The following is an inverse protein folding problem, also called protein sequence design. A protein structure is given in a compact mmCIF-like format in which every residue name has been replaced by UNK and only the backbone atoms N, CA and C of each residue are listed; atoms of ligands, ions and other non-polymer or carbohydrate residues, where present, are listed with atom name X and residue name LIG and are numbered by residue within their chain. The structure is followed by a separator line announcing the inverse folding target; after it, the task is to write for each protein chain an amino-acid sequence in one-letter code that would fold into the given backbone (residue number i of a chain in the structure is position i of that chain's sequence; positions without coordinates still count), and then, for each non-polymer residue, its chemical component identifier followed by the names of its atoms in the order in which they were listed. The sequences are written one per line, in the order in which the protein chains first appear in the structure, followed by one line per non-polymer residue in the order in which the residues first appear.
data_IF_786562700107
#
_entry.id   IF_786562700107
#
_cell.length_a   1.000
_cell.length_b   1.000
_cell.length_c   1.000
_cell.angle_alpha   90.00
_cell.angle_beta   90.00
_cell.angle_gamma   90.00
#
_symmetry.space_group_name_H-M   'P 1'
#
loop_
_entity.id
_entity.type
_entity.pdbx_description
1 polymer ?
#
# COMPACT_ATOMS: atom_id res chain seq x y z
N UNK A 1 59.17 51.37 -8.70
CA UNK A 1 57.10 51.59 -8.86
C UNK A 1 56.15 51.16 -7.74
N UNK A 2 55.44 52.16 -7.08
CA UNK A 2 54.79 52.53 -6.44
C UNK A 2 53.32 52.07 -6.36
N UNK A 3 53.39 51.96 -5.24
CA UNK A 3 51.94 51.11 -4.58
C UNK A 3 50.88 51.92 -5.04
N UNK A 4 49.64 50.87 -4.59
CA UNK A 4 48.31 50.68 -4.03
C UNK A 4 47.67 49.44 -4.15
N UNK A 5 46.87 49.56 -2.73
CA UNK A 5 45.91 48.40 -1.83
C UNK A 5 44.68 48.20 -2.50
N UNK A 6 43.36 47.64 -3.02
CA UNK A 6 42.04 47.74 -2.90
C UNK A 6 41.49 46.39 -2.74
N UNK A 7 40.49 46.55 -1.72
CA UNK A 7 39.66 45.53 -1.06
C UNK A 7 38.34 44.53 -1.71
N UNK A 8 37.70 43.89 -1.14
CA UNK A 8 36.56 43.11 -1.24
C UNK A 8 35.76 42.70 -2.43
N UNK A 9 34.85 41.52 -2.39
CA UNK A 9 34.47 41.04 -1.12
C UNK A 9 34.15 39.55 -0.52
N UNK A 10 33.82 39.18 0.88
CA UNK A 10 33.06 38.13 1.19
C UNK A 10 32.11 38.37 0.38
N UNK A 11 31.36 37.43 0.25
CA UNK A 11 30.12 36.54 0.21
C UNK A 11 30.23 35.43 0.53
N UNK A 12 28.61 34.40 1.29
CA UNK A 12 28.60 33.59 2.18
C UNK A 12 28.25 32.11 0.89
N UNK A 13 28.24 31.44 2.33
CA UNK A 13 26.96 30.10 2.36
C UNK A 13 25.84 30.16 1.33
N UNK A 14 26.11 28.90 0.23
CA UNK A 14 24.87 28.21 -0.05
C UNK A 14 24.96 27.09 0.45
N UNK A 15 24.38 27.00 1.94
CA UNK A 15 23.67 25.73 2.28
C UNK A 15 22.54 25.11 1.33
N UNK A 16 23.07 23.72 1.47
CA UNK A 16 21.80 22.80 0.88
C UNK A 16 22.07 22.29 -0.70
N UNK A 17 23.18 21.41 -0.89
CA UNK A 17 23.75 19.86 -1.36
C UNK A 17 23.12 18.66 -0.49
N UNK A 18 21.96 18.42 0.01
CA UNK A 18 21.99 17.29 0.02
C UNK A 18 20.99 16.39 -0.74
N UNK A 19 21.73 16.35 -1.68
CA UNK A 19 21.47 15.11 -2.69
C UNK A 19 21.20 14.10 -1.98
N UNK A 20 20.46 13.14 -1.70
CA UNK A 20 19.97 12.01 -1.26
C UNK A 20 21.28 10.68 -2.10
N UNK A 21 21.95 10.53 -1.41
CA UNK A 21 22.91 9.46 -1.96
C UNK A 21 22.36 7.81 -1.57
N UNK A 22 21.40 7.81 -2.82
CA UNK A 22 21.23 6.10 -3.30
C UNK A 22 22.06 5.70 -3.67
N UNK A 23 22.77 4.74 -2.88
CA UNK A 23 23.81 3.74 -3.25
C UNK A 23 23.39 3.20 -4.29
N UNK A 24 24.03 2.65 -5.39
CA UNK A 24 24.25 2.38 -6.76
C UNK A 24 23.98 0.75 -7.01
N UNK A 25 24.26 0.09 -5.77
CA UNK A 25 24.36 -1.40 -5.56
C UNK A 25 22.89 -2.45 -4.48
N UNK A 26 22.75 -1.86 -4.00
CA UNK A 26 21.54 -2.12 -3.36
C UNK A 26 19.53 -1.62 -4.13
N UNK A 27 18.95 -3.07 -3.91
CA UNK A 27 17.81 -3.22 -4.79
C UNK A 27 16.92 -3.76 -4.36
N UNK A 28 15.59 -2.75 -3.78
CA UNK A 28 14.66 -3.57 -3.29
C UNK A 28 13.92 -4.73 -3.33
N UNK A 29 13.84 -5.46 -1.91
CA UNK A 29 13.04 -6.82 -2.06
C UNK A 29 11.42 -6.76 -2.15
N UNK A 30 11.54 -5.69 -1.87
CA UNK A 30 9.78 -5.05 -1.40
C UNK A 30 9.56 -4.66 -0.39
N UNK A 31 8.23 -3.65 -0.31
CA UNK A 31 7.43 -2.73 0.74
C UNK A 31 6.74 -4.57 1.52
N UNK A 32 6.63 -4.05 2.44
CA UNK A 32 5.56 -5.02 3.55
C UNK A 32 5.08 -4.74 5.07
N UNK A 33 4.27 -5.72 5.63
CA UNK A 33 4.69 -4.98 6.82
C UNK A 33 5.74 -5.69 7.96
N UNK A 34 6.05 -4.94 9.01
CA UNK A 34 7.01 -5.96 9.81
C UNK A 34 5.68 -6.12 11.13
N UNK A 35 6.41 -7.88 11.72
CA UNK A 35 6.19 -7.87 12.68
C UNK A 35 6.94 -9.06 13.52
N UNK A 36 6.69 -8.63 14.91
CA UNK A 36 7.12 -9.83 15.68
C UNK A 36 6.46 -11.08 16.33
N UNK A 37 7.42 -11.96 16.90
CA UNK A 37 6.75 -13.46 17.10
C UNK A 37 6.14 -14.13 16.07
N UNK A 38 6.73 -14.76 15.27
CA UNK A 38 6.65 -16.31 14.39
C UNK A 38 5.73 -16.97 15.05
N UNK A 39 5.89 -17.16 16.54
CA UNK A 39 5.41 -18.55 17.48
C UNK A 39 4.16 -18.94 16.77
N UNK A 40 3.10 -17.97 16.24
CA UNK A 40 2.06 -18.63 15.92
C UNK A 40 1.65 -18.69 14.09
N UNK A 41 3.06 -18.48 13.29
CA UNK A 41 2.79 -18.77 11.85
C UNK A 41 3.41 -20.43 11.70
N UNK A 42 2.81 -21.32 11.56
CA UNK A 42 2.79 -22.62 11.31
C UNK A 42 3.54 -22.60 9.89
N UNK A 43 4.10 -24.20 9.62
CA UNK A 43 4.92 -24.60 8.79
C UNK A 43 3.72 -24.53 7.54
N UNK A 44 3.87 -23.69 6.34
CA UNK A 44 3.35 -23.67 5.08
C UNK A 44 2.20 -22.51 5.37
N UNK A 45 2.41 -21.71 6.53
CA UNK A 45 1.02 -21.25 6.94
C UNK A 45 1.34 -19.68 6.38
N UNK A 46 -0.04 -19.05 5.58
CA UNK A 46 0.18 -17.63 5.03
C UNK A 46 -0.36 -16.63 6.85
N UNK A 47 -0.79 -17.55 7.62
CA UNK A 47 -0.78 -16.42 8.60
C UNK A 47 0.15 -15.07 9.21
N UNK A 48 -0.73 -13.89 9.52
CA UNK A 48 0.28 -13.01 9.59
C UNK A 48 1.13 -13.11 11.52
N UNK A 49 2.24 -12.62 11.45
CA UNK A 49 2.93 -12.82 12.78
C UNK A 49 1.94 -12.25 13.91
N UNK A 50 2.47 -12.91 15.01
CA UNK A 50 1.50 -12.98 16.17
C UNK A 50 1.07 -11.22 16.63
N UNK A 51 2.15 -10.44 16.07
CA UNK A 51 2.43 -8.81 16.53
C UNK A 51 2.78 -8.21 15.65
N UNK A 52 1.63 -6.96 15.08
CA UNK A 52 2.14 -6.63 14.09
C UNK A 52 3.03 -4.95 14.78
N UNK A 53 3.91 -4.32 14.06
CA UNK A 53 5.27 -3.32 14.07
C UNK A 53 4.85 -2.44 13.18
N UNK A 54 4.49 -0.74 14.27
CA UNK A 54 4.50 0.42 12.97
C UNK A 54 5.80 1.53 13.79
N UNK A 55 6.21 2.15 13.07
CA UNK A 55 7.09 3.12 13.01
C UNK A 55 6.56 4.53 14.04
N UNK A 56 6.63 4.65 14.97
CA UNK A 56 5.92 6.24 15.90
C UNK A 56 7.13 6.91 16.68
N UNK A 57 6.96 7.89 16.12
CA UNK A 57 7.91 8.76 17.06
C UNK A 57 9.52 8.65 17.08
N UNK A 58 9.96 8.08 16.36
CA UNK A 58 11.27 7.27 16.06
C UNK A 58 11.46 5.88 16.79
N UNK A 59 10.54 5.50 17.17
CA UNK A 59 10.55 4.18 17.85
C UNK A 59 9.56 3.02 16.92
N UNK A 60 10.30 1.78 16.85
CA UNK A 60 9.04 0.74 16.52
C UNK A 60 8.48 0.31 17.62
N UNK A 61 7.22 0.50 17.37
CA UNK A 61 6.06 0.04 18.76
C UNK A 61 5.20 -1.22 18.08
N UNK A 62 4.81 -1.57 18.67
CA UNK A 62 3.42 -3.10 18.72
C UNK A 62 2.17 -2.49 18.75
N UNK A 63 1.74 -2.52 17.59
CA UNK A 63 0.02 -2.25 16.86
C UNK A 63 -0.59 -3.29 16.83
N UNK A 64 -2.00 -2.74 17.03
CA UNK A 64 -3.22 -4.32 16.96
C UNK A 64 -3.84 -3.67 15.47
N UNK A 65 -3.52 -2.60 15.00
CA UNK A 65 -3.75 -2.41 13.30
C UNK A 65 -3.46 -3.12 12.62
N UNK A 66 -3.94 -3.63 11.67
CA UNK A 66 -3.48 -4.20 10.81
C UNK A 66 -2.63 -3.57 9.79
N UNK A 67 -1.47 -3.62 9.15
CA UNK A 67 -0.66 -2.37 8.81
C UNK A 67 -1.40 -2.71 6.98
N UNK A 68 -0.91 -1.39 6.41
CA UNK A 68 -1.38 -1.16 5.04
C UNK A 68 0.03 -0.38 3.96
N UNK A 69 -0.51 -0.38 3.08
CA UNK A 69 0.51 0.43 2.39
C UNK A 69 1.31 1.62 2.74
N UNK A 70 0.54 2.82 3.18
CA UNK A 70 0.94 3.97 4.19
C UNK A 70 2.53 3.42 5.04
N UNK A 71 2.09 2.24 5.52
CA UNK A 71 2.90 1.83 6.95
C UNK A 71 4.08 1.18 7.04
N UNK A 72 3.88 0.25 5.41
CA UNK A 72 5.07 -0.24 5.45
C UNK A 72 6.55 -0.40 4.86
N UNK A 73 7.81 -1.05 5.99
CA UNK A 73 8.56 -1.01 5.46
C UNK A 73 9.10 -1.34 4.25
N UNK A 74 10.27 -0.70 4.05
CA UNK A 74 11.27 -1.29 2.26
C UNK A 74 12.30 -2.16 2.94
N UNK A 75 11.96 -3.01 2.53
CA UNK A 75 13.13 -4.23 2.69
C UNK A 75 13.98 -4.03 1.53
N UNK A 76 15.35 -3.24 1.69
CA UNK A 76 16.75 -3.12 1.09
C UNK A 76 17.41 -4.08 1.28
N UNK A 77 17.89 -4.49 0.16
CA UNK A 77 18.88 -5.79 -0.72
C UNK A 77 20.15 -5.22 -0.90
N UNK A 78 21.23 -5.25 -0.41
CA UNK A 78 22.98 -5.06 -0.98
C UNK A 78 23.81 -5.69 -1.24
N UNK A 79 23.68 -7.26 -0.72
CA UNK A 79 24.17 -8.30 -0.83
C UNK A 79 23.51 -9.32 -1.16
N UNK A 80 23.77 -10.75 -1.95
CA UNK A 80 23.24 -11.90 -1.62
C UNK A 80 23.56 -12.87 -1.89
N UNK A 81 23.59 -13.89 -0.73
CA UNK A 81 24.24 -15.02 -0.66
C UNK A 81 22.94 -16.53 -0.50
N UNK A 82 23.60 -16.77 -2.18
CA UNK A 82 22.72 -18.41 -2.69
C UNK A 82 22.81 -19.29 -1.88
N UNK A 83 21.43 -19.99 -1.78
CA UNK A 83 21.62 -20.92 -0.38
C UNK A 83 22.63 -22.38 -1.27
N UNK A 84 23.57 -23.46 -0.08
CA UNK A 84 24.25 -24.01 -1.03
C UNK A 84 24.11 -25.46 -2.04
N UNK A 85 22.13 -25.49 -2.10
CA UNK A 85 21.52 -26.29 -2.49
C UNK A 85 19.95 -25.72 -2.64
N UNK A 86 19.41 -25.87 -4.05
CA UNK A 86 17.82 -25.46 -4.30
C UNK A 86 16.97 -26.51 -3.79
N UNK A 87 16.33 -26.63 -3.04
CA UNK A 87 15.51 -27.71 -2.95
C UNK A 87 14.88 -27.41 -1.76
N UNK A 88 13.70 -28.29 -1.29
CA UNK A 88 12.94 -28.09 0.17
C UNK A 88 13.80 -28.18 1.38
N UNK A 89 13.96 -27.29 2.15
CA UNK A 89 14.13 -26.64 3.30
C UNK A 89 15.90 -25.81 3.01
N UNK A 90 15.73 -25.37 1.44
CA UNK A 90 16.70 -23.97 1.28
C UNK A 90 16.13 -22.62 1.73
N UNK A 91 17.41 -22.23 2.76
CA UNK A 91 17.31 -20.52 2.90
C UNK A 91 18.31 -19.75 2.21
N UNK A 92 17.12 -19.05 1.39
CA UNK A 92 17.85 -17.62 0.87
C UNK A 92 18.17 -16.69 1.85
N UNK A 93 19.41 -16.14 1.60
CA UNK A 93 20.09 -14.95 2.58
C UNK A 93 20.55 -13.72 1.82
N UNK A 94 19.66 -12.97 2.04
CA UNK A 94 19.50 -11.82 1.65
C UNK A 94 20.40 -10.58 3.01
N UNK A 95 21.65 -9.29 2.36
CA UNK A 95 21.99 -8.93 3.61
C UNK A 95 21.46 -7.27 3.23
N UNK A 96 21.31 -5.88 4.07
CA UNK A 96 20.90 -4.99 3.60
C UNK A 96 20.92 -4.27 4.93
N UNK A 97 19.35 -3.17 4.64
CA UNK A 97 18.57 -2.31 5.59
C UNK A 97 17.30 -2.54 5.20
N UNK A 98 16.41 -1.72 6.29
CA UNK A 98 15.16 -1.47 6.17
C UNK A 98 14.60 -0.25 6.24
N UNK A 99 14.27 0.24 5.65
CA UNK A 99 13.38 1.79 5.62
C UNK A 99 11.99 1.75 5.89
N UNK A 100 11.78 2.06 7.29
CA UNK A 100 11.08 3.09 7.57
C UNK A 100 9.47 3.51 6.42
N UNK A 101 8.49 3.91 6.81
CA UNK A 101 7.81 4.40 6.41
C UNK A 101 7.68 5.99 6.45
N UNK A 102 8.60 6.23 7.17
CA UNK A 102 8.58 8.07 7.51
C UNK A 102 10.17 8.03 6.97
N UNK A 103 10.85 7.41 6.08
CA UNK A 103 11.80 7.52 5.05
C UNK A 103 13.10 7.21 6.11
N UNK A 104 13.07 7.33 7.43
CA UNK A 104 14.08 6.70 8.00
C UNK A 104 14.69 5.24 7.96
N UNK A 105 15.81 4.24 8.45
CA UNK A 105 16.11 3.45 8.56
C UNK A 105 15.81 3.16 9.90
N UNK A 106 15.55 1.84 10.16
CA UNK A 106 15.86 1.19 11.46
C UNK A 106 16.74 1.17 11.83
N UNK A 107 17.37 1.41 12.85
CA UNK A 107 18.36 1.10 13.93
C UNK A 107 18.30 0.82 15.01
N UNK A 108 19.25 0.04 15.14
CA UNK A 108 19.70 -0.61 16.28
C UNK A 108 20.83 0.71 17.70
N UNK A 109 20.19 1.57 18.76
CA UNK A 109 20.94 2.26 19.31
C UNK A 109 20.97 1.79 20.83
N UNK A 110 22.27 1.75 21.91
CA UNK A 110 23.29 1.70 21.03
C UNK A 110 23.86 -0.06 21.13
N UNK A 111 24.90 -0.39 19.44
CA UNK A 111 24.85 -1.64 19.47
C UNK A 111 25.39 -2.21 20.62
N UNK A 112 25.76 -2.52 21.98
CA UNK A 112 26.41 -2.81 22.60
C UNK A 112 25.95 -1.90 24.03
N UNK A 113 25.63 -2.50 25.20
CA UNK A 113 25.75 -1.74 26.00
C UNK A 113 24.09 -2.07 27.36
N UNK A 114 24.34 -0.83 28.00
CA UNK A 114 22.89 -0.75 28.19
C UNK A 114 21.69 0.14 27.95
N UNK A 115 20.10 -0.03 27.88
CA UNK A 115 19.24 0.82 27.14
C UNK A 115 19.33 0.78 25.59
N UNK A 116 19.89 -0.55 25.11
CA UNK A 116 19.64 -0.88 23.90
C UNK A 116 17.70 -1.06 23.17
N UNK A 117 17.71 0.22 21.92
CA UNK A 117 16.41 0.35 22.05
C UNK A 117 16.21 0.01 19.85
N UNK A 118 15.35 0.06 19.53
CA UNK A 118 15.39 -0.40 17.93
C UNK A 118 14.47 1.20 17.84
N UNK A 119 14.78 1.47 17.02
CA UNK A 119 14.65 3.11 16.75
C UNK A 119 14.52 3.89 14.87
N UNK A 120 13.80 4.54 14.11
CA UNK A 120 14.26 5.23 12.88
C UNK A 120 14.91 6.30 13.22
N UNK A 121 15.80 6.04 12.21
CA UNK A 121 17.27 7.19 12.24
C UNK A 121 17.65 7.62 11.03
N UNK A 122 18.32 8.39 10.53
CA UNK A 122 18.91 8.64 9.49
C UNK A 122 19.46 7.55 8.72
N UNK A 123 19.55 7.25 7.29
CA UNK A 123 20.19 6.27 6.89
C UNK A 123 21.51 6.63 6.52
N UNK A 124 22.48 5.46 7.05
CA UNK A 124 23.92 5.30 7.16
C UNK A 124 24.57 5.26 6.46
N UNK A 125 24.99 5.38 5.47
CA UNK A 125 25.77 4.39 4.48
C UNK A 125 27.63 4.51 4.69
N UNK A 126 28.13 4.80 5.84
CA UNK A 126 28.78 5.41 5.74
C UNK A 126 30.09 3.55 6.41
N UNK A 127 29.45 2.93 6.12
CA UNK A 127 29.87 1.16 7.22
C UNK A 127 30.43 0.56 5.93
N UNK A 128 31.04 -0.83 6.04
CA UNK A 128 31.20 -1.68 5.51
C UNK A 128 30.47 -1.63 4.00
N UNK A 129 31.62 -1.23 3.09
CA UNK A 129 31.30 -1.58 1.26
C UNK A 129 31.19 -2.99 0.67
N UNK A 130 31.10 -3.83 1.38
CA UNK A 130 30.81 -5.34 0.78
C UNK A 130 29.70 -5.97 1.39
N UNK A 131 28.93 -4.73 1.94
CA UNK A 131 27.61 -4.82 2.32
C UNK A 131 26.88 -3.60 2.03
N UNK A 132 27.02 -2.67 0.80
CA UNK A 132 26.53 -1.61 0.25
C UNK A 132 26.86 -0.21 0.88
N UNK A 133 27.45 -0.90 2.26
CA UNK A 133 28.28 0.79 2.92
C UNK A 133 27.22 0.81 4.35
N UNK A 134 26.07 -0.13 4.53
CA UNK A 134 25.51 0.11 5.77
C UNK A 134 26.03 0.05 7.07
N UNK A 135 25.93 1.07 7.63
CA UNK A 135 26.03 1.41 8.82
C UNK A 135 26.03 0.17 9.70
N UNK A 136 27.04 -0.11 11.00
CA UNK A 136 26.17 -1.58 11.54
C UNK A 136 24.95 -1.64 12.39
N UNK A 137 24.90 -0.39 13.05
CA UNK A 137 23.56 -0.03 13.44
C UNK A 137 22.06 -0.60 12.86
N UNK A 138 22.46 -0.68 11.24
CA UNK A 138 21.44 -0.34 10.32
C UNK A 138 21.48 -1.64 9.64
N UNK A 139 22.45 -2.82 9.95
CA UNK A 139 22.73 -3.74 8.87
C UNK A 139 21.84 -5.16 9.35
N UNK A 140 21.02 -5.52 8.55
CA UNK A 140 20.36 -6.60 8.70
C UNK A 140 20.51 -7.79 7.84
N UNK A 141 19.66 -9.09 7.95
CA UNK A 141 19.53 -10.20 7.03
C UNK A 141 18.45 -10.93 7.23
N UNK A 142 18.03 -10.84 5.96
CA UNK A 142 16.53 -11.41 5.69
C UNK A 142 16.77 -12.80 5.13
N UNK A 143 16.32 -13.46 5.61
CA UNK A 143 16.45 -15.30 5.22
C UNK A 143 14.77 -15.97 4.43
N UNK A 144 14.91 -16.07 3.66
CA UNK A 144 13.67 -16.79 3.22
C UNK A 144 13.78 -18.33 3.09
N UNK A 145 12.81 -19.23 3.58
CA UNK A 145 12.95 -20.74 3.71
C UNK A 145 11.85 -21.17 1.98
N UNK A 146 12.01 -22.11 1.71
CA UNK A 146 11.24 -22.64 0.63
C UNK A 146 10.06 -23.34 1.12
N UNK A 147 9.24 -23.03 2.35
CA UNK A 147 8.45 -23.26 3.09
C UNK A 147 7.11 -22.38 3.35
N UNK A 148 7.69 -21.30 3.69
CA UNK A 148 7.33 -19.80 4.38
C UNK A 148 6.99 -19.31 3.39
N UNK A 149 5.52 -18.72 3.85
CA UNK A 149 5.52 -17.25 2.52
C UNK A 149 5.63 -15.90 3.70
N UNK A 150 7.03 -15.73 4.22
CA UNK A 150 7.68 -14.61 4.78
C UNK A 150 9.19 -14.65 4.92
N UNK A 151 9.65 -13.43 5.15
CA UNK A 151 10.97 -13.21 5.72
C UNK A 151 10.80 -13.39 6.75
N UNK A 152 12.52 -13.85 7.38
CA UNK A 152 12.81 -13.81 8.96
C UNK A 152 13.70 -12.88 9.06
N UNK A 153 14.19 -11.50 9.99
CA UNK A 153 14.52 -11.14 10.02
C UNK A 153 15.68 -11.19 11.05
N UNK A 154 17.01 -11.09 10.90
CA UNK A 154 17.89 -11.20 11.93
C UNK A 154 18.69 -10.06 11.83
N UNK A 155 18.84 -9.22 13.24
CA UNK A 155 20.02 -8.33 13.01
C UNK A 155 21.45 -8.47 13.24
N UNK A 156 22.12 -8.06 12.65
CA UNK A 156 24.06 -8.81 12.39
C UNK A 156 24.72 -7.51 13.67
N UNK A 157 24.19 -6.27 13.80
CA UNK A 157 25.45 -5.33 13.71
C UNK A 157 26.36 -5.34 13.07
N UNK A 158 27.62 -5.62 13.52
CA UNK A 158 28.97 -5.11 13.06
C UNK A 158 29.34 -6.75 12.43
N UNK A 159 28.43 -7.89 12.56
CA UNK A 159 28.65 -9.04 12.24
C UNK A 159 28.97 -9.47 10.76
N UNK A 160 29.89 -10.00 9.91
CA UNK A 160 29.30 -10.33 8.69
C UNK A 160 28.83 -11.81 8.60
N UNK A 161 27.39 -11.42 7.89
CA UNK A 161 26.77 -13.08 7.33
C UNK A 161 27.56 -13.73 6.41
N UNK A 162 26.71 -14.57 6.32
CA UNK A 162 26.16 -15.73 6.90
C UNK A 162 26.41 -16.43 7.96
N UNK A 163 25.90 -16.57 9.42
CA UNK A 163 26.23 -17.43 10.56
C UNK A 163 25.85 -18.52 10.63
N UNK A 164 24.43 -19.35 9.78
CA UNK A 164 24.25 -20.35 9.51
C UNK A 164 23.37 -20.09 8.38
N UNK A 165 23.09 -20.68 7.35
CA UNK A 165 22.52 -20.40 6.19
C UNK A 165 21.59 -21.76 6.39
N UNK A 166 21.60 -23.00 7.56
CA UNK A 166 21.23 -24.29 7.54
C UNK A 166 19.93 -23.99 8.45
N UNK A 167 19.90 -22.85 8.90
CA UNK A 167 18.53 -22.60 10.17
C UNK A 167 17.70 -21.45 10.08
N UNK A 168 16.36 -21.35 9.67
CA UNK A 168 15.66 -20.19 9.26
C UNK A 168 15.54 -19.39 10.86
N UNK A 169 15.76 -18.02 10.74
CA UNK A 169 16.09 -16.58 11.73
C UNK A 169 17.04 -17.02 12.49
N UNK A 170 18.36 -17.83 12.43
CA UNK A 170 19.49 -17.92 13.14
C UNK A 170 21.02 -17.20 12.30
N UNK A 171 21.18 -16.50 13.22
CA UNK A 171 22.52 -16.32 12.74
C UNK A 171 23.13 -14.72 13.68
N UNK A 172 22.00 -13.92 14.14
CA UNK A 172 22.20 -12.67 15.16
C UNK A 172 22.52 -13.13 16.72
N UNK A 173 23.44 -12.26 17.28
CA UNK A 173 23.18 -12.60 18.76
C UNK A 173 22.34 -11.60 19.52
N UNK A 174 20.83 -10.97 18.89
CA UNK A 174 20.13 -9.89 19.26
C UNK A 174 18.99 -10.09 19.15
N UNK A 175 18.49 -10.37 20.43
CA UNK A 175 17.07 -11.18 20.13
C UNK A 175 16.10 -10.33 20.90
N UNK A 176 14.70 -10.00 20.23
CA UNK A 176 13.78 -9.04 20.35
C UNK A 176 13.23 -9.42 21.67
N UNK A 177 12.01 -8.12 22.09
CA UNK A 177 11.12 -8.45 23.14
C UNK A 177 10.22 -7.24 22.97
N UNK A 178 9.01 -7.04 23.17
CA UNK A 178 8.52 -6.48 23.71
C UNK A 178 8.76 -5.81 25.13
N UNK A 179 9.10 -4.50 25.26
CA UNK A 179 8.55 -4.20 26.82
C UNK A 179 7.22 -4.05 27.68
N UNK A 180 6.60 -3.25 28.53
CA UNK A 180 5.37 -3.19 29.12
C UNK A 180 4.75 -1.86 28.58
N UNK A 181 5.05 -1.20 27.59
CA UNK A 181 4.29 -0.01 26.57
C UNK A 181 4.30 -0.63 25.00
N UNK A 182 5.02 -1.83 25.00
CA UNK A 182 5.07 -2.16 23.62
C UNK A 182 5.74 -1.56 22.63
N UNK A 183 6.86 -1.21 23.30
CA UNK A 183 8.33 -0.76 22.73
C UNK A 183 9.12 -1.92 21.98
N UNK A 184 9.59 -1.92 20.73
CA UNK A 184 10.72 -3.02 20.34
C UNK A 184 11.87 -2.99 21.31
N UNK A 185 12.59 -3.41 21.87
CA UNK A 185 13.90 -4.19 22.66
C UNK A 185 14.33 -4.98 21.83
N UNK A 186 15.72 -4.74 22.12
CA UNK A 186 16.92 -5.51 21.23
C UNK A 186 17.77 -5.66 22.73
N UNK A 187 18.04 -7.32 23.07
CA UNK A 187 19.39 -7.51 23.32
C UNK A 187 19.85 -8.36 22.82
N UNK A 188 21.04 -7.91 23.79
CA UNK A 188 22.63 -8.73 22.75
C UNK A 188 22.83 -9.61 23.73
N UNK A 189 23.15 -10.93 23.12
CA UNK A 189 23.69 -12.12 24.33
C UNK A 189 24.71 -13.11 23.11
N UNK A 190 26.06 -12.48 23.65
CA UNK A 190 27.35 -13.17 23.34
C UNK A 190 27.54 -14.18 22.78
N UNK A 191 26.98 -15.12 23.25
CA UNK A 191 26.92 -16.57 23.88
C UNK A 191 26.17 -17.23 23.43
N UNK A 192 24.82 -16.48 22.83
CA UNK A 192 23.38 -17.08 22.56
C UNK A 192 23.14 -16.96 21.15
N UNK A 193 23.90 -17.54 19.81
CA UNK A 193 23.46 -17.31 18.53
C UNK A 193 21.38 -17.10 18.84
N UNK A 194 20.86 -16.32 18.13
CA UNK A 194 19.55 -16.60 18.08
C UNK A 194 19.37 -17.39 17.17
N UNK A 195 18.39 -18.73 17.58
CA UNK A 195 18.53 -19.85 17.62
C UNK A 195 17.24 -20.51 17.06
N UNK A 196 16.96 -20.00 16.13
CA UNK A 196 15.69 -19.75 15.28
C UNK A 196 14.56 -19.96 16.31
N UNK A 197 14.50 -19.00 17.45
CA UNK A 197 13.31 -19.08 18.51
C UNK A 197 11.79 -18.04 18.22
N UNK A 198 11.39 -18.35 17.31
CA UNK A 198 9.98 -17.70 16.92
C UNK A 198 9.54 -16.96 17.72
N UNK A 199 9.49 -16.73 19.49
CA UNK A 199 9.01 -15.70 20.19
C UNK A 199 9.91 -14.57 19.82
N UNK A 200 10.76 -14.36 19.87
CA UNK A 200 12.06 -13.49 19.49
C UNK A 200 12.55 -13.01 18.02
N UNK A 201 11.77 -13.27 17.25
CA UNK A 201 12.33 -13.14 15.72
C UNK A 201 11.22 -12.03 15.20
N UNK A 202 11.73 -10.90 14.18
CA UNK A 202 11.36 -10.21 13.30
C UNK A 202 10.61 -10.79 12.10
N UNK A 203 9.58 -10.81 11.93
CA UNK A 203 8.85 -11.16 10.40
C UNK A 203 8.53 -9.76 9.43
N UNK A 204 8.96 -10.59 7.87
CA UNK A 204 8.10 -9.44 6.85
C UNK A 204 7.69 -10.10 6.53
N UNK A 205 6.22 -9.78 6.12
CA UNK A 205 5.31 -10.16 4.71
C UNK A 205 5.62 -9.52 3.78
N UNK A 206 6.53 -9.91 2.33
CA UNK A 206 6.67 -8.60 0.97
C UNK A 206 6.31 -8.80 0.12
N UNK A 207 5.73 -7.79 -0.17
CA UNK A 207 4.53 -7.97 -1.53
C UNK A 207 3.38 -8.55 -1.26
N UNK A 208 3.49 -9.71 -2.69
CA UNK A 208 2.21 -11.06 -2.71
C UNK A 208 1.70 -11.67 -1.38
N UNK A 209 3.24 -11.88 -0.40
CA UNK A 209 3.00 -12.27 0.95
C UNK A 209 1.66 -11.75 1.95
N UNK A 210 1.82 -10.76 1.59
CA UNK A 210 1.01 -10.21 2.68
C UNK A 210 -0.81 -10.75 2.83
N UNK A 211 -0.65 -11.16 3.48
CA UNK A 211 -2.50 -10.84 3.44
C UNK A 211 -3.20 -10.46 4.74
N UNK A 212 -3.82 -9.38 4.54
CA UNK A 212 -4.74 -8.84 5.66
C UNK A 212 -5.52 -9.48 5.90
N UNK A 213 -5.63 -9.66 7.50
CA UNK A 213 -6.84 -10.17 8.46
C UNK A 213 -7.62 -9.14 8.99
N UNK A 214 -7.76 -8.02 8.35
CA UNK A 214 -8.47 -6.99 9.26
C UNK A 214 -9.98 -6.97 9.11
N UNK A 215 -11.24 -7.64 9.49
CA UNK A 215 -12.50 -7.39 9.75
C UNK A 215 -13.04 -5.43 9.65
N UNK A 216 -13.35 -4.73 8.70
CA UNK A 216 -13.56 -3.56 8.88
C UNK A 216 -15.02 -3.83 9.31
N UNK A 217 -14.98 -2.52 10.01
CA UNK A 217 -16.47 -1.95 10.47
C UNK A 217 -17.41 -1.72 9.37
N UNK A 218 -18.43 -1.91 9.33
CA UNK A 218 -19.78 -1.55 8.11
C UNK A 218 -19.57 -0.15 8.12
N UNK A 219 -19.62 0.28 6.66
CA UNK A 219 -19.54 1.54 5.59
C UNK A 219 -21.02 2.40 5.84
N UNK A 220 -20.57 3.80 6.31
CA UNK A 220 -21.54 4.85 6.51
C UNK A 220 -22.13 5.30 5.48
N UNK A 221 -23.70 5.28 5.42
CA UNK A 221 -24.08 6.36 4.05
C UNK A 221 -23.96 7.36 4.52
N UNK A 222 -23.20 8.16 3.40
CA UNK A 222 -22.93 9.64 3.18
C UNK A 222 -23.87 10.32 2.53
N UNK A 223 -23.88 10.35 1.16
CA UNK A 223 -25.04 10.88 -0.01
C UNK A 223 -25.78 9.44 -0.31
N UNK A 224 -27.05 9.94 -0.86
CA UNK A 224 -27.91 9.14 -1.85
C UNK A 224 -28.63 10.32 -2.66
N UNK A 225 -28.95 9.77 -3.72
CA UNK A 225 -29.75 10.82 -4.50
C UNK A 225 -28.97 10.68 -6.31
N UNK A 226 -29.61 11.21 -6.92
CA UNK A 226 -29.07 10.90 -8.47
C UNK A 226 -28.14 11.62 -8.55
N UNK A 227 -27.50 11.24 -9.91
CA UNK A 227 -26.11 11.45 -10.18
C UNK A 227 -25.98 12.01 -11.46
N UNK A 228 -25.56 12.78 -12.05
CA UNK A 228 -25.55 13.63 -13.16
C UNK A 228 -23.89 13.58 -13.80
N UNK A 229 -23.40 13.65 -15.02
CA UNK A 229 -22.25 13.84 -15.55
C UNK A 229 -22.23 15.20 -16.19
N UNK A 230 -21.07 16.18 -15.63
CA UNK A 230 -20.69 17.59 -16.43
C UNK A 230 -19.59 17.41 -17.51
N UNK A 231 -20.07 17.91 -18.11
CA UNK A 231 -18.65 18.53 -18.79
C UNK A 231 -18.04 19.53 -18.33
N UNK A 232 -16.70 19.24 -18.18
CA UNK A 232 -15.57 20.19 -17.56
C UNK A 232 -15.75 21.95 -18.02
N UNK A 233 -15.55 21.25 -19.38
CA UNK A 233 -15.07 22.88 -20.46
C UNK A 233 -16.16 23.40 -20.97
N UNK A 234 -17.58 22.71 -20.96
CA UNK A 234 -18.91 23.41 -21.05
C UNK A 234 -19.72 23.67 -20.31
N UNK A 235 -19.86 23.01 -19.17
CA UNK A 235 -20.57 23.10 -18.38
C UNK A 235 -22.53 22.45 -18.57
N UNK A 236 -22.10 21.69 -19.60
CA UNK A 236 -22.93 21.23 -20.38
C UNK A 236 -23.21 19.55 -19.45
N UNK A 237 -24.55 19.24 -19.07
CA UNK A 237 -24.84 18.09 -18.20
C UNK A 237 -25.45 17.33 -19.32
N UNK A 238 -24.49 16.05 -19.15
CA UNK A 238 -24.92 14.67 -20.32
C UNK A 238 -25.68 13.52 -19.69
N UNK A 239 -27.25 13.66 -19.94
CA UNK A 239 -27.19 11.85 -19.45
C UNK A 239 -26.15 11.34 -20.00
N UNK A 240 -25.47 10.13 -18.99
CA UNK A 240 -24.91 8.77 -19.79
C UNK A 240 -25.92 7.52 -20.20
N UNK A 241 -25.77 7.64 -21.67
CA UNK A 241 -26.38 6.37 -22.26
C UNK A 241 -25.39 5.35 -21.86
N UNK A 242 -24.91 4.94 -21.10
CA UNK A 242 -24.22 3.61 -21.27
C UNK A 242 -24.98 2.42 -21.44
N UNK A 243 -25.34 1.92 -22.90
CA UNK A 243 -25.67 0.79 -23.35
C UNK A 243 -27.21 0.79 -23.61
N UNK A 244 -27.10 -0.11 -25.19
CA UNK A 244 -28.70 -0.45 -25.12
C UNK A 244 -30.00 -0.81 -24.08
N UNK A 245 -30.85 0.30 -24.77
CA UNK A 245 -32.16 -0.54 -23.63
C UNK A 245 -32.92 -1.45 -24.41
N UNK A 246 -32.74 -2.10 -25.44
CA UNK A 246 -33.04 -3.47 -26.13
C UNK A 246 -32.64 -4.49 -25.56
N UNK A 247 -33.56 -5.07 -24.70
CA UNK A 247 -33.47 -6.54 -24.32
C UNK A 247 -32.58 -7.73 -25.10
N UNK A 248 -31.58 -7.87 -25.37
CA UNK A 248 -30.97 -9.06 -25.49
C UNK A 248 -29.77 -9.05 -26.45
N UNK A 249 -28.89 -8.00 -27.15
CA UNK A 249 -27.98 -8.53 -27.84
C UNK A 249 -26.33 -8.09 -27.13
N UNK A 250 -26.10 -7.73 -25.86
CA UNK A 250 -24.39 -8.68 -25.67
C UNK A 250 -25.12 -8.47 -23.78
N UNK A 251 -24.40 -9.57 -23.43
CA UNK A 251 -24.26 -9.64 -21.83
C UNK A 251 -23.47 -9.23 -21.33
N UNK A 252 -22.52 -8.32 -21.86
CA UNK A 252 -21.15 -7.77 -21.43
C UNK A 252 -21.70 -6.36 -20.78
N UNK A 253 -22.61 -5.70 -21.74
CA UNK A 253 -23.36 -4.08 -21.02
C UNK A 253 -24.09 -4.44 -19.90
N UNK A 254 -24.69 -5.44 -19.45
CA UNK A 254 -25.93 -5.52 -18.33
C UNK A 254 -25.42 -4.87 -17.04
N UNK A 255 -23.97 -4.97 -17.25
CA UNK A 255 -23.29 -4.43 -15.74
C UNK A 255 -22.98 -2.91 -15.55
N UNK A 256 -22.96 -2.00 -16.82
CA UNK A 256 -22.16 -0.98 -16.84
C UNK A 256 -22.88 0.11 -16.52
N UNK A 257 -22.45 0.80 -15.67
CA UNK A 257 -22.75 2.50 -15.37
C UNK A 257 -23.66 3.13 -15.74
N UNK A 258 -24.87 3.25 -15.79
CA UNK A 258 -26.11 4.12 -16.00
C UNK A 258 -26.46 5.13 -15.69
N UNK A 259 -26.20 6.30 -15.88
CA UNK A 259 -26.23 7.60 -15.21
C UNK A 259 -27.08 7.90 -16.05
N UNK A 260 -28.71 8.20 -15.78
CA UNK A 260 -29.52 8.78 -16.37
C UNK A 260 -30.11 9.87 -15.35
N UNK A 261 -29.45 10.91 -15.30
CA UNK A 261 -29.54 12.10 -14.53
C UNK A 261 -30.99 13.17 -15.15
N UNK A 262 -31.96 12.76 -15.74
CA UNK A 262 -33.52 13.49 -15.81
C UNK A 262 -33.97 13.30 -14.56
N UNK A 263 -34.82 14.19 -14.46
CA UNK A 263 -35.91 14.30 -13.60
C UNK A 263 -37.07 12.71 -13.78
N UNK A 264 -36.57 12.03 -15.05
CA UNK A 264 -38.00 11.12 -15.16
C UNK A 264 -36.95 9.94 -14.75
N UNK A 265 -35.80 9.76 -14.39
CA UNK A 265 -35.39 8.68 -13.62
C UNK A 265 -35.60 7.83 -12.70
N UNK A 266 -35.91 6.85 -12.58
CA UNK A 266 -36.19 6.45 -10.98
C UNK A 266 -34.72 5.88 -10.05
N UNK A 267 -33.83 6.19 -10.79
CA UNK A 267 -32.41 5.90 -10.47
C UNK A 267 -31.67 6.66 -9.49
N UNK A 268 -31.57 6.06 -7.97
CA UNK A 268 -30.85 6.94 -7.08
C UNK A 268 -29.88 6.04 -6.79
N UNK A 269 -28.38 6.70 -5.98
CA UNK A 269 -27.18 6.05 -6.12
C UNK A 269 -27.25 6.07 -4.36
N UNK A 270 -26.47 5.63 -3.82
CA UNK A 270 -26.00 5.85 -2.65
C UNK A 270 -24.20 5.52 -2.53
N UNK A 271 -23.56 6.69 -1.71
CA UNK A 271 -22.20 7.01 -1.37
C UNK A 271 -22.14 6.37 0.16
N UNK A 272 -21.58 5.66 0.28
CA UNK A 272 -20.64 4.57 1.47
C UNK A 272 -19.63 5.26 2.09
N UNK A 273 -19.41 5.60 2.88
CA UNK A 273 -17.97 5.71 3.89
C UNK A 273 -17.39 4.74 4.10
N UNK A 274 -16.72 4.01 4.02
CA UNK A 274 -15.95 3.18 4.90
C UNK A 274 -14.28 3.44 5.31
N UNK A 275 -13.67 2.53 6.23
CA UNK A 275 -12.75 2.41 6.60
C UNK A 275 -11.66 2.60 5.32
N UNK A 276 -11.23 3.64 5.04
CA UNK A 276 -10.11 3.50 4.06
C UNK A 276 -8.67 4.16 4.56
N UNK A 277 -8.32 3.65 5.82
CA UNK A 277 -6.98 4.60 6.43
C UNK A 277 -5.88 3.49 5.62
N UNK A 278 -6.21 2.05 5.58
CA UNK A 278 -5.67 0.95 4.76
C UNK A 278 -4.97 1.11 3.35
N UNK A 279 -5.69 2.56 2.61
CA UNK A 279 -5.39 2.39 1.39
C UNK A 279 -4.43 4.18 1.61
N UNK A 280 -4.39 4.66 2.85
CA UNK A 280 -3.39 5.89 3.39
C UNK A 280 -4.70 6.83 2.71
N UNK A 281 -5.48 6.67 3.04
CA UNK A 281 -6.43 7.92 2.66
C UNK A 281 -7.03 8.35 4.03
N UNK A 282 -7.94 9.17 4.61
CA UNK A 282 -7.73 9.79 5.67
C UNK A 282 -9.46 11.04 5.39
N UNK A 283 -10.57 9.88 5.42
CA UNK A 283 -11.87 11.43 5.35
C UNK A 283 -12.08 12.32 6.55
N UNK A 284 -12.60 13.41 6.03
CA UNK A 284 -12.83 14.42 6.98
C UNK A 284 -14.13 15.21 6.69
N UNK A 285 -14.54 16.08 7.13
CA UNK A 285 -15.94 16.93 6.61
C UNK A 285 -16.37 17.40 5.15
N UNK A 286 -15.07 17.31 4.18
CA UNK A 286 -15.54 17.08 2.58
C UNK A 286 -14.45 16.49 2.03
N UNK A 287 -13.82 15.54 2.55
CA UNK A 287 -13.66 13.95 1.97
C UNK A 287 -13.87 13.13 2.04
N UNK A 288 -14.62 11.76 1.69
CA UNK A 288 -14.80 10.62 2.06
C UNK A 288 -14.51 9.50 1.68
N UNK A 289 -14.51 8.53 1.38
CA UNK A 289 -13.68 7.42 0.72
C UNK A 289 -14.84 6.00 0.91
N UNK A 290 -14.86 5.46 0.03
CA UNK A 290 -15.81 3.83 -0.23
C UNK A 290 -16.19 3.79 -1.26
N UNK A 291 -17.55 3.17 -1.02
CA UNK A 291 -18.28 2.47 -2.10
C UNK A 291 -19.43 3.26 -2.78
N UNK A 292 -19.28 3.10 -3.91
CA UNK A 292 -20.38 3.50 -4.83
C UNK A 292 -21.45 2.83 -5.13
N UNK A 293 -22.88 2.57 -5.12
CA UNK A 293 -23.65 1.71 -5.04
C UNK A 293 -24.84 2.60 -5.79
N UNK A 294 -25.70 1.41 -6.87
CA UNK A 294 -27.38 1.72 -7.05
C UNK A 294 -28.03 2.01 -5.34
N UNK A 295 -28.79 2.36 -5.21
CA UNK A 295 -30.24 2.62 -4.48
C UNK A 295 -31.42 2.03 -4.86
N UNK A 296 -31.04 0.96 -4.86
CA UNK A 296 -32.20 0.11 -5.62
C UNK A 296 -32.70 -1.01 -4.68
N UNK A 297 -33.61 -1.26 -4.19
CA UNK A 297 -34.18 -2.19 -3.09
C UNK A 297 -33.96 -3.76 -3.78
N UNK A 298 -33.49 -4.04 -4.86
CA UNK A 298 -33.30 -5.66 -5.48
C UNK A 298 -32.41 -5.63 -6.10
N UNK A 299 -31.40 -4.43 -6.19
CA UNK A 299 -29.69 -4.30 -6.56
C UNK A 299 -28.79 -4.60 -5.19
N UNK A 300 -28.19 -5.73 -5.22
CA UNK A 300 -26.94 -5.55 -3.98
C UNK A 300 -25.72 -5.77 -4.39
N UNK A 301 -25.12 -4.82 -4.82
CA UNK A 301 -24.01 -4.40 -5.26
C UNK A 301 -23.22 -3.10 -5.38
N UNK A 302 -21.72 -3.23 -5.42
CA UNK A 302 -21.38 -1.66 -5.79
C UNK A 302 -20.55 -1.71 -7.08
N UNK A 303 -20.60 -0.49 -7.65
CA UNK A 303 -19.57 -0.26 -8.58
C UNK A 303 -18.30 -0.41 -8.44
N UNK A 304 -17.61 -1.13 -9.57
CA UNK A 304 -16.40 -1.30 -9.58
C UNK A 304 -15.58 -0.44 -11.19
N UNK A 305 -14.47 -0.36 -11.15
CA UNK A 305 -13.78 0.01 -12.09
C UNK A 305 -13.07 -1.23 -12.88
N UNK A 306 -12.96 -2.55 -13.96
CA UNK A 306 -12.84 -3.38 -14.10
C UNK A 306 -12.00 -3.12 -15.42
N UNK A 307 -10.87 -3.83 -16.00
CA UNK A 307 -9.87 -3.87 -16.77
C UNK A 307 -10.83 -5.39 -18.29
N UNK A 308 -11.08 -4.83 -19.31
CA UNK A 308 -12.29 -6.00 -20.19
C UNK A 308 -11.04 -5.95 -21.24
N UNK A 309 -10.02 -6.90 -21.02
CA UNK A 309 -9.60 -7.55 -22.28
C UNK A 309 -10.45 -8.02 -23.26
N UNK A 310 -11.40 -8.08 -23.19
CA UNK A 310 -12.59 -8.76 -24.74
C UNK A 310 -13.06 -7.83 -25.35
N UNK A 311 -13.32 -6.77 -24.48
CA UNK A 311 -13.85 -5.70 -25.98
C UNK A 311 -12.54 -4.76 -26.64
N UNK A 312 -12.06 -4.79 -27.47
CA UNK A 312 -11.18 -4.14 -28.07
C UNK A 312 -10.83 -2.51 -27.61
N UNK A 313 -10.87 -2.33 -26.52
CA UNK A 313 -10.73 -1.14 -25.69
C UNK A 313 -9.32 -1.32 -24.59
N UNK A 314 -8.61 -0.51 -24.76
CA UNK A 314 -7.65 -0.25 -23.52
C UNK A 314 -8.26 0.92 -22.57
N UNK A 315 -9.45 0.31 -21.70
CA UNK A 315 -10.05 1.20 -20.91
C UNK A 315 -10.62 1.01 -19.47
N UNK A 316 -10.80 1.32 -18.62
CA UNK A 316 -10.98 0.82 -17.43
C UNK A 316 -12.81 1.30 -17.14
N UNK A 317 -13.59 0.36 -17.87
CA UNK A 317 -15.03 0.47 -17.18
C UNK A 317 -15.49 0.49 -16.05
N UNK A 318 -16.65 1.21 -15.95
CA UNK A 318 -17.53 1.07 -14.50
C UNK A 318 -18.45 0.41 -14.78
N UNK A 319 -18.60 -0.70 -14.25
CA UNK A 319 -19.21 -2.12 -13.92
C UNK A 319 -19.74 -2.13 -12.43
N UNK A 320 -21.40 -2.52 -12.15
CA UNK A 320 -21.45 -2.81 -11.11
C UNK A 320 -21.61 -4.78 -11.00
N UNK A 321 -20.86 -5.11 -9.82
CA UNK A 321 -20.59 -6.36 -9.62
C UNK A 321 -21.67 -6.44 -8.57
N UNK A 322 -22.12 -8.01 -8.76
CA UNK A 322 -22.67 -8.82 -8.30
C UNK A 322 -21.93 -9.80 -7.57
N UNK A 323 -21.38 -9.67 -6.49
CA UNK A 323 -20.60 -10.70 -5.76
C UNK A 323 -21.18 -11.89 -5.80
N UNK A 324 -21.16 -13.07 -7.13
CA UNK A 324 -21.69 -14.71 -6.59
C UNK A 324 -20.68 -15.28 -7.25
N UNK A 325 -20.02 -15.05 -8.08
CA UNK A 325 -19.28 -16.17 -8.99
C UNK A 325 -17.88 -16.29 -8.46
N UNK A 326 -17.29 -15.96 -7.67
CA UNK A 326 -15.63 -16.25 -7.27
C UNK A 326 -15.22 -15.66 -5.75
N UNK A 327 -16.07 -14.90 -4.84
CA UNK A 327 -15.51 -14.67 -3.81
C UNK A 327 -16.14 -15.35 -2.38
N UNK A 328 -14.91 -15.60 -2.01
CA UNK A 328 -15.29 -17.09 -0.37
C UNK A 328 -15.61 -16.68 0.91
N UNK A 329 -16.39 -15.48 1.06
CA UNK A 329 -16.73 -14.58 1.92
C UNK A 329 -18.67 -14.15 1.46
N UNK A 330 -19.33 -15.13 2.43
CA UNK A 330 -20.71 -15.25 2.07
C UNK A 330 -21.17 -13.30 2.65
N UNK A 331 -21.11 -12.23 3.11
CA UNK A 331 -21.87 -11.47 3.56
C UNK A 331 -21.26 -10.10 2.87
N UNK A 332 -20.92 -9.60 2.22
CA UNK A 332 -21.63 -8.37 1.04
C UNK A 332 -20.99 -8.13 0.01
N UNK A 333 -22.15 -7.33 -0.83
CA UNK A 333 -21.37 -7.18 -2.39
C UNK A 333 -20.90 -6.20 -2.84
N UNK A 334 -20.05 -5.33 -1.53
CA UNK A 334 -19.57 -3.74 -1.45
C UNK A 334 -18.44 -4.47 -1.01
N UNK A 335 -17.89 -5.86 -0.82
CA UNK A 335 -16.90 -6.29 0.23
C UNK A 335 -16.78 -5.44 1.66
N UNK A 336 -17.92 -5.47 2.07
CA UNK A 336 -17.07 -4.74 3.83
C UNK A 336 -16.47 -5.86 4.43
N UNK A 337 -15.70 -6.98 3.54
CA UNK A 337 -14.81 -7.63 4.15
C UNK A 337 -13.36 -7.20 3.68
N UNK A 338 -12.34 -6.70 4.00
CA UNK A 338 -11.06 -6.97 3.83
C UNK A 338 -10.12 -7.42 3.78
N UNK A 339 -10.61 -8.07 2.00
CA UNK A 339 -9.91 -9.67 1.26
C UNK A 339 -8.42 -9.10 0.96
N UNK A 340 -8.08 -7.34 0.59
CA UNK A 340 -6.91 -6.91 0.28
C UNK A 340 -7.13 -5.21 -0.33
N UNK A 341 -6.71 -4.61 -0.87
CA UNK A 341 -6.99 -3.42 -1.57
C UNK A 341 -7.65 -3.01 -2.23
N UNK A 342 -9.12 -3.10 -2.22
CA UNK A 342 -10.13 -2.69 -3.25
C UNK A 342 -10.12 -1.44 -4.15
N UNK A 343 -8.76 -1.22 -4.87
CA UNK A 343 -8.24 -0.34 -5.38
C UNK A 343 -9.75 -0.21 -7.25
N UNK A 344 -10.10 -0.92 -7.02
CA UNK A 344 -11.02 -1.57 -8.26
C UNK A 344 -12.22 -0.80 -7.83
N UNK A 345 -12.66 -1.09 -6.65
CA UNK A 345 -13.78 -0.55 -6.02
C UNK A 345 -14.36 0.33 -5.14
N UNK A 346 -13.41 1.28 -4.98
CA UNK A 346 -13.03 2.28 -3.86
C UNK A 346 -13.03 3.49 -4.93
N UNK A 347 -13.63 4.77 -4.24
CA UNK A 347 -14.34 5.86 -4.76
C UNK A 347 -13.92 7.41 -3.32
N UNK A 348 -13.46 8.33 -4.03
CA UNK A 348 -13.48 9.80 -3.21
C UNK A 348 -14.80 10.19 -3.83
N UNK A 349 -15.68 10.58 -2.63
CA UNK A 349 -16.47 11.44 -2.83
C UNK A 349 -15.74 13.24 -2.26
N UNK A 350 -15.90 13.88 -2.81
CA UNK A 350 -15.47 15.24 -2.88
C UNK A 350 -16.46 16.35 -2.83
N UNK A 351 -16.94 17.10 -1.29
CA UNK A 351 -18.39 18.33 -1.08
C UNK A 351 -17.32 19.48 -1.51
N UNK A 352 -17.50 19.52 -2.85
CA UNK A 352 -17.16 20.92 -3.25
C UNK A 352 -18.16 21.89 -3.05
N UNK A 353 -18.34 22.85 -2.13
CA UNK A 353 -19.47 24.09 -1.86
C UNK A 353 -20.99 23.40 -2.40
N UNK A 354 -20.79 22.23 -1.57
CA UNK A 354 -22.14 21.65 -1.57
C UNK A 354 -22.84 20.81 -2.75
N UNK A 355 -21.58 20.43 -3.38
CA UNK A 355 -21.68 19.11 -4.77
C UNK A 355 -21.05 18.45 -4.47
N UNK A 356 -21.38 17.45 -4.56
CA UNK A 356 -20.71 16.08 -4.19
C UNK A 356 -20.27 15.31 -5.16
N UNK A 357 -19.18 15.44 -5.41
CA UNK A 357 -18.39 15.15 -6.70
C UNK A 357 -17.57 13.60 -6.24
N UNK A 358 -17.88 12.45 -7.52
CA UNK A 358 -17.61 11.47 -7.10
C UNK A 358 -16.51 11.13 -8.07
N UNK A 359 -15.18 10.63 -7.79
CA UNK A 359 -13.88 10.46 -8.13
C UNK A 359 -13.42 9.26 -7.85
N UNK A 360 -13.15 8.29 -9.21
CA UNK A 360 -12.08 6.62 -9.09
C UNK A 360 -10.81 7.15 -8.37
N UNK A 361 -10.47 6.41 -7.00
CA UNK A 361 -9.20 6.56 -6.78
C UNK A 361 -8.06 5.46 -7.61
N UNK A 362 -8.56 4.03 -7.67
CA UNK A 362 -7.66 3.11 -8.27
C UNK A 362 -6.04 3.22 -8.37
N UNK A 363 -5.99 3.51 -7.08
CA UNK A 363 -4.33 3.42 -6.28
C UNK A 363 -4.84 3.80 -4.84
N UNK A 364 -3.24 3.33 -4.50
CA UNK A 364 -3.56 3.77 -3.09
C UNK A 364 -2.41 5.23 -2.72
N UNK A 365 -2.01 5.96 -1.16
CA UNK A 365 -1.57 7.61 -1.15
C UNK A 365 0.10 6.98 -1.43
N UNK A 366 0.60 5.79 -1.25
CA UNK A 366 1.54 5.46 -1.44
C UNK A 366 2.46 5.24 -2.80
N UNK A 367 1.39 4.80 -3.84
CA UNK A 367 1.51 4.87 -5.64
C UNK A 367 1.56 6.22 -5.40
N UNK A 368 2.60 6.47 -6.49
CA UNK A 368 3.00 7.71 -7.32
C UNK A 368 2.06 7.56 -8.32
N UNK A 369 1.13 7.51 -8.12
CA UNK A 369 0.27 7.30 -9.30
C UNK A 369 -0.53 8.90 -9.89
N UNK A 370 -0.84 9.11 -11.05
CA UNK A 370 -2.19 10.24 -11.47
C UNK A 370 -3.44 9.45 -10.95
N UNK A 371 -4.36 10.45 -10.61
CA UNK A 371 -5.69 11.12 -10.45
C UNK A 371 -6.46 10.01 -11.79
N UNK A 372 -7.03 9.53 -11.21
CA UNK A 372 -8.43 8.86 -12.56
C UNK A 372 -9.54 10.21 -12.81
N UNK A 373 -9.74 10.33 -14.15
CA UNK A 373 -10.53 11.30 -14.41
C UNK A 373 -11.98 10.66 -15.24
N UNK A 374 -13.01 11.25 -15.28
CA UNK A 374 -14.13 10.44 -16.18
C UNK A 374 -13.68 11.05 -17.45
N UNK A 375 -14.18 10.14 -18.61
CA UNK A 375 -14.40 10.10 -20.01
C UNK A 375 -15.58 9.41 -20.63
N UNK A 376 -15.85 9.97 -21.85
CA UNK A 376 -17.12 8.97 -22.64
C UNK A 376 -15.97 8.21 -23.69
N UNK A 377 -16.13 7.03 -23.74
CA UNK A 377 -15.81 6.17 -24.61
C UNK A 377 -17.58 5.64 -25.79
N UNK A 378 -16.80 5.42 -27.47
CA UNK A 378 -18.08 4.96 -27.85
C UNK A 378 -17.36 3.76 -28.25
N UNK A 379 -18.26 2.65 -28.76
CA UNK A 379 -18.21 1.25 -29.37
C UNK A 379 -17.76 2.24 -31.32
N UNK A 380 -16.57 1.80 -31.56
CA UNK A 380 -15.92 1.99 -32.85
C UNK A 380 -16.73 2.33 -34.14
N UNK A 381 -18.24 1.76 -33.97
CA UNK A 381 -19.36 1.56 -34.96
C UNK A 381 -20.69 2.69 -34.68
N UNK A 382 -20.62 2.79 -33.72
CA UNK A 382 -22.23 3.62 -33.41
C UNK A 382 -21.61 4.63 -32.03
N UNK A 383 -21.85 5.78 -32.34
CA UNK A 383 -21.45 6.76 -31.65
C UNK A 383 -22.44 7.43 -30.64
N UNK A 384 -24.10 6.62 -31.22
CA UNK A 384 -25.07 6.72 -29.77
C UNK A 384 -25.21 5.77 -28.85
N UNK A 385 -24.02 4.55 -28.90
CA UNK A 385 -23.22 4.47 -27.85
C UNK A 385 -22.20 4.76 -27.03
N UNK A 386 -22.45 5.26 -25.82
CA UNK A 386 -21.07 5.85 -25.41
C UNK A 386 -21.38 5.19 -23.79
N UNK A 387 -19.97 4.57 -23.28
CA UNK A 387 -19.81 4.62 -22.03
C UNK A 387 -18.89 5.19 -21.04
N UNK A 388 -18.84 5.25 -19.91
CA UNK A 388 -18.42 5.85 -18.81
C UNK A 388 -16.99 4.99 -18.44
N UNK A 389 -15.79 5.60 -18.21
CA UNK A 389 -14.27 4.90 -17.98
C UNK A 389 -14.01 5.98 -17.56
N UNK A 390 -12.72 5.31 -16.33
CA UNK A 390 -11.92 5.82 -15.78
C UNK A 390 -10.58 5.73 -16.51
N UNK A 391 -9.85 6.81 -16.67
CA UNK A 391 -8.23 7.08 -17.64
C UNK A 391 -7.88 8.30 -16.92
N UNK A 392 -6.46 7.93 -16.91
CA UNK A 392 -5.25 8.71 -16.45
C UNK A 392 -5.00 9.63 -17.39
N UNK A 393 -5.91 10.21 -18.09
CA UNK A 393 -5.50 11.37 -18.90
C UNK A 393 -6.72 12.47 -18.73
N UNK A 394 -6.67 13.77 -19.75
CA UNK A 394 -7.09 14.90 -19.40
C UNK A 394 -9.05 14.81 -19.23
N UNK A 395 -9.40 15.84 -17.62
CA UNK A 395 -10.62 15.53 -17.04
C UNK A 395 -11.74 16.30 -17.85
N UNK A 396 -12.06 15.78 -18.98
CA UNK A 396 -13.19 15.76 -19.47
C UNK A 396 -14.31 15.79 -18.93
N UNK A 397 -14.73 15.26 -17.93
CA UNK A 397 -16.51 15.03 -16.92
C UNK A 397 -16.03 15.31 -15.55
N UNK A 398 -17.13 15.41 -14.94
CA UNK A 398 -17.45 15.39 -13.37
C UNK A 398 -18.47 14.68 -13.16
N UNK A 399 -18.51 13.57 -12.58
CA UNK A 399 -19.47 12.37 -11.81
C UNK A 399 -19.97 13.10 -10.49
N UNK A 400 -21.39 13.49 -10.39
CA UNK A 400 -21.95 14.29 -9.15
C UNK A 400 -23.33 14.08 -8.87
N UNK A 401 -23.33 13.94 -7.48
CA UNK A 401 -24.45 14.06 -6.99
C UNK A 401 -25.30 15.16 -7.22
N UNK A 402 -27.05 15.39 -7.38
CA UNK A 402 -27.73 15.94 -7.26
C UNK A 402 -28.66 15.95 -6.13
N UNK A 403 -29.17 16.65 -5.69
CA UNK A 403 -30.41 16.94 -4.55
C UNK A 403 -31.85 16.81 -5.56
#
# INVERSE_FOLDING_TARGET
MAANVSSAPVNPFSQHSQQRRQDTQCQSLGQGPLGFNSSKIGLYSSQPPATWLEAKDGKIVATKDAPYNGTFFDFIQCSYDAPPYLGEGSVQTYQGYIKAPDGNCLAVRPLEGQNIAVVTDTCDFSGYQGYGGVDANQHFQFQLQSFDFFFSIVFLGATAGPVNASDFGAGGNYHFSLDNTGELEVTYLADQPQTGKSSEQLIAQIGSQYVSEKTMGPCTLVKSGRVELVNQGSGEILPVFAGDSRPGHDEVFNGVLLVNGTAASTDTFSFYQCNSTYMGFESDSSNFYGHFAPDVPTRTGCYNVDYIDNIGYHGRAVMFSNSNNTSPSPDAPCGINDGGIQLSSFFHLENEDGKYVINFLGHTTADNSEQYNWSLNTEDTDASQQFLVANQTTADFKLQFID
#
